data_IF_367130613271
#
_entry.id   IF_367130613271
#
_cell.length_a   1.000
_cell.length_b   1.000
_cell.length_c   1.000
_cell.angle_alpha   90.00
_cell.angle_beta   90.00
_cell.angle_gamma   90.00
#
_symmetry.space_group_name_H-M   'P 1'
#
loop_
_entity.id
_entity.type
_entity.pdbx_description
1 polymer ?
#
# COMPACT_ATOMS: atom_id res chain seq x y z
N UNK A 1 -15.07 -51.08 79.42
CA UNK A 1 -13.43 -51.76 78.94
C UNK A 1 -13.22 -51.18 78.09
N UNK A 2 -11.69 -50.60 78.90
CA UNK A 2 -10.42 -50.62 79.08
C UNK A 2 -10.23 -51.17 77.50
N UNK A 3 -9.21 -50.17 76.79
CA UNK A 3 -7.53 -50.08 77.33
C UNK A 3 -7.20 -48.83 76.85
N UNK A 4 -6.51 -47.85 76.99
CA UNK A 4 -5.05 -46.58 76.65
C UNK A 4 -4.79 -47.47 75.98
N UNK A 5 -3.60 -46.55 74.82
CA UNK A 5 -2.59 -47.07 75.13
C UNK A 5 -1.80 -45.66 74.33
N UNK A 6 -0.90 -44.98 75.25
CA UNK A 6 0.15 -43.90 74.46
C UNK A 6 1.05 -43.70 73.84
N UNK A 7 1.35 -43.43 72.89
CA UNK A 7 2.66 -43.18 72.62
C UNK A 7 3.46 -41.83 71.50
N UNK A 8 4.19 -41.27 72.45
CA UNK A 8 5.44 -40.69 72.02
C UNK A 8 5.31 -39.85 70.69
N UNK A 9 5.43 -38.43 71.29
CA UNK A 9 5.89 -37.34 70.04
C UNK A 9 7.56 -37.61 69.96
N UNK A 10 7.72 -37.04 68.70
CA UNK A 10 9.10 -36.99 68.38
C UNK A 10 8.92 -35.77 67.40
N UNK A 11 9.04 -34.71 67.66
CA UNK A 11 9.26 -33.49 66.80
C UNK A 11 10.55 -33.63 66.31
N UNK A 12 10.75 -33.82 64.74
CA UNK A 12 12.20 -33.65 63.80
C UNK A 12 12.01 -32.14 63.44
N UNK A 13 12.55 -31.14 63.64
CA UNK A 13 11.97 -29.60 63.11
C UNK A 13 13.16 -29.87 61.82
N UNK A 14 12.45 -29.46 60.64
CA UNK A 14 13.04 -29.45 59.50
C UNK A 14 13.26 -27.52 58.98
N UNK A 15 13.84 -27.10 59.19
CA UNK A 15 13.73 -25.38 58.62
C UNK A 15 13.95 -25.86 57.30
N UNK A 16 13.43 -25.68 56.19
CA UNK A 16 13.33 -25.63 54.92
C UNK A 16 13.71 -24.06 54.78
N UNK A 17 15.04 -23.82 54.56
CA UNK A 17 15.11 -22.31 53.92
C UNK A 17 14.99 -22.67 52.40
N UNK A 18 13.97 -21.54 52.37
CA UNK A 18 13.17 -21.35 50.75
C UNK A 18 14.21 -20.00 50.54
N UNK A 19 15.12 -20.34 49.98
CA UNK A 19 15.97 -19.10 49.15
C UNK A 19 15.32 -18.54 48.02
N UNK A 20 14.50 -17.47 47.83
CA UNK A 20 13.54 -17.16 46.89
C UNK A 20 14.52 -16.20 46.18
N UNK A 21 15.14 -17.09 44.83
CA UNK A 21 15.60 -16.83 43.75
C UNK A 21 14.44 -15.99 43.15
N UNK A 22 14.38 -14.65 43.09
CA UNK A 22 13.58 -13.47 42.57
C UNK A 22 14.19 -13.67 40.93
N UNK A 23 14.03 -14.27 40.23
CA UNK A 23 14.04 -14.51 38.72
C UNK A 23 13.65 -13.04 38.34
N UNK A 24 14.23 -12.03 38.15
CA UNK A 24 14.20 -10.46 37.69
C UNK A 24 13.87 -11.17 36.00
N UNK A 25 12.59 -11.34 35.40
CA UNK A 25 12.09 -11.32 34.14
C UNK A 25 12.22 -10.28 33.52
N UNK A 26 13.41 -9.49 33.64
CA UNK A 26 13.96 -8.64 32.33
C UNK A 26 12.60 -9.17 31.46
N UNK A 27 11.92 -8.13 31.29
CA UNK A 27 11.08 -7.94 29.71
C UNK A 27 11.76 -7.87 28.83
N UNK A 28 11.78 -9.26 28.27
CA UNK A 28 12.39 -9.72 26.87
C UNK A 28 12.14 -8.45 25.91
N UNK A 29 12.86 -7.39 25.37
CA UNK A 29 12.16 -6.62 24.31
C UNK A 29 12.58 -7.71 23.45
N UNK A 30 11.13 -8.27 22.75
CA UNK A 30 11.79 -9.09 21.60
C UNK A 30 11.63 -7.95 20.36
N UNK A 31 12.10 -6.98 19.85
CA UNK A 31 12.38 -6.11 18.91
C UNK A 31 11.95 -6.70 17.76
N UNK A 32 11.82 -5.96 16.67
CA UNK A 32 11.27 -6.55 15.40
C UNK A 32 11.95 -7.44 14.78
N UNK A 33 11.67 -9.25 14.56
CA UNK A 33 12.82 -9.70 13.52
C UNK A 33 13.20 -9.04 12.55
N UNK A 34 14.72 -9.53 12.30
CA UNK A 34 15.42 -8.82 11.39
C UNK A 34 14.99 -9.31 10.41
N UNK A 35 14.11 -9.91 9.55
CA UNK A 35 13.41 -9.99 8.13
C UNK A 35 12.33 -8.84 8.37
N UNK A 36 11.83 -8.40 9.09
CA UNK A 36 10.99 -7.97 8.78
C UNK A 36 10.57 -6.55 9.30
N UNK A 37 9.66 -5.45 9.06
CA UNK A 37 9.93 -3.93 9.23
C UNK A 37 8.23 -3.88 9.87
N UNK A 38 8.27 -3.44 10.79
CA UNK A 38 7.33 -2.90 11.45
C UNK A 38 6.76 -0.74 11.40
N UNK A 39 5.92 -0.22 10.63
CA UNK A 39 5.72 0.87 10.69
C UNK A 39 4.53 1.25 11.29
N UNK A 40 4.48 1.88 12.39
CA UNK A 40 3.57 2.56 13.16
C UNK A 40 2.99 3.66 13.06
N UNK A 41 1.64 3.85 12.32
CA UNK A 41 0.72 4.81 11.54
C UNK A 41 -0.29 4.39 11.97
N UNK A 42 -1.15 5.88 11.48
CA UNK A 42 -2.38 5.58 10.90
C UNK A 42 -2.98 5.26 9.85
N UNK A 43 -3.97 4.10 9.45
CA UNK A 43 -4.44 3.23 8.49
C UNK A 43 -5.95 3.81 8.61
N UNK A 44 -6.39 4.72 8.78
CA UNK A 44 -8.23 4.75 8.90
C UNK A 44 -8.10 5.59 7.64
N UNK A 45 -7.95 6.23 7.02
CA UNK A 45 -8.07 6.41 5.58
C UNK A 45 -7.91 5.16 4.82
N UNK A 46 -7.34 4.01 4.81
CA UNK A 46 -7.75 2.88 3.97
C UNK A 46 -9.06 2.49 4.11
N UNK A 47 -9.86 2.98 2.51
CA UNK A 47 -10.73 2.27 2.68
C UNK A 47 -10.81 1.21 1.55
N UNK A 48 -9.89 0.60 0.50
CA UNK A 48 -10.04 -0.13 -0.68
C UNK A 48 -8.85 -0.53 -0.61
N UNK A 49 -8.03 -1.28 -1.68
CA UNK A 49 -6.86 -2.18 -1.90
C UNK A 49 -7.35 -1.97 -3.84
N UNK A 50 -8.54 -1.21 -4.11
CA UNK A 50 -8.68 -1.67 -5.38
C UNK A 50 -8.06 -0.50 -6.30
N UNK A 51 -6.90 -0.42 -7.24
CA UNK A 51 -6.33 0.60 -7.78
C UNK A 51 -7.31 1.40 -8.43
N UNK A 52 -8.34 1.05 -9.07
CA UNK A 52 -9.41 2.07 -9.68
C UNK A 52 -10.23 3.00 -8.80
N UNK A 53 -10.18 3.00 -7.35
CA UNK A 53 -10.42 3.32 -6.53
C UNK A 53 -9.90 4.19 -5.39
N UNK A 54 -8.36 3.31 -5.16
CA UNK A 54 -7.47 4.01 -4.35
C UNK A 54 -7.35 5.31 -4.67
N UNK A 55 -6.91 6.06 -3.31
CA UNK A 55 -7.22 7.95 -3.78
C UNK A 55 -6.23 8.24 -2.54
N UNK A 56 -6.52 8.01 -1.43
CA UNK A 56 -5.67 7.98 0.23
C UNK A 56 -4.63 7.61 -0.50
N UNK A 57 -3.94 8.55 0.60
CA UNK A 57 -2.08 8.23 1.07
C UNK A 57 -1.94 7.12 1.41
N UNK A 58 -2.10 6.41 2.66
CA UNK A 58 -2.04 4.83 2.91
C UNK A 58 -2.82 3.92 1.64
N UNK A 59 -3.54 3.99 1.11
CA UNK A 59 -3.86 3.48 -0.01
C UNK A 59 -2.56 2.84 -1.21
N UNK A 60 -2.78 4.49 -1.78
CA UNK A 60 -1.55 4.78 -2.47
C UNK A 60 -0.20 3.82 -2.06
N UNK A 61 0.19 3.89 -0.79
CA UNK A 61 1.02 3.76 -0.41
C UNK A 61 1.36 1.61 -0.45
N UNK A 62 -0.12 1.02 0.02
CA UNK A 62 0.12 -0.17 -0.22
C UNK A 62 0.07 -0.80 -1.54
N UNK A 63 -0.76 0.04 -2.86
CA UNK A 63 -0.89 -0.60 -3.94
C UNK A 63 0.42 -0.18 -4.55
N UNK A 64 1.20 0.77 -4.42
CA UNK A 64 2.77 0.97 -5.05
C UNK A 64 3.15 -0.23 -4.56
N UNK A 65 3.50 -0.71 -3.73
CA UNK A 65 4.30 -2.07 -3.54
C UNK A 65 3.32 -3.31 -3.60
N UNK A 66 2.07 -3.30 -3.65
CA UNK A 66 1.28 -4.57 -4.44
C UNK A 66 1.32 -4.49 -5.95
N UNK A 67 1.62 -3.80 -6.53
CA UNK A 67 1.09 -3.71 -7.92
C UNK A 67 2.14 -3.23 -8.59
N UNK A 68 2.61 -3.56 -9.86
CA UNK A 68 3.27 -2.55 -10.99
C UNK A 68 2.64 -1.98 -11.73
N UNK A 69 2.68 -0.56 -12.01
CA UNK A 69 1.84 0.30 -13.05
C UNK A 69 2.79 0.12 -14.26
N UNK A 70 2.01 0.86 -15.31
CA UNK A 70 2.28 0.70 -16.96
C UNK A 70 3.48 1.04 -16.84
N UNK A 71 3.59 2.68 -16.56
CA UNK A 71 4.50 3.42 -16.30
C UNK A 71 5.37 4.05 -14.65
N UNK A 72 6.29 3.51 -14.68
CA UNK A 72 7.04 4.12 -13.15
C UNK A 72 7.84 5.38 -13.33
N UNK A 73 8.69 5.69 -12.43
CA UNK A 73 9.50 6.69 -11.96
C UNK A 73 10.25 5.87 -11.39
N UNK A 74 11.96 6.21 -11.31
CA UNK A 74 12.88 6.07 -10.87
C UNK A 74 12.95 6.36 -9.44
N UNK A 75 13.13 5.14 -8.34
CA UNK A 75 13.22 5.20 -6.98
C UNK A 75 13.65 6.59 -6.13
N UNK A 76 15.04 6.52 -6.77
CA UNK A 76 15.76 7.56 -6.95
C UNK A 76 15.96 8.98 -7.60
N UNK A 77 15.38 8.80 -8.62
CA UNK A 77 15.24 9.95 -9.42
C UNK A 77 13.60 10.26 -10.11
N UNK A 78 12.92 11.06 -9.28
CA UNK A 78 11.12 11.04 -9.46
C UNK A 78 10.99 12.11 -11.01
N UNK A 79 11.90 12.63 -11.81
CA UNK A 79 12.09 13.16 -12.36
C UNK A 79 11.90 12.55 -13.72
N UNK A 80 12.40 10.80 -13.56
CA UNK A 80 12.57 10.21 -14.71
C UNK A 80 11.75 9.23 -15.12
N UNK A 81 10.39 9.40 -15.97
CA UNK A 81 10.00 8.33 -16.18
C UNK A 81 10.51 6.86 -17.10
N UNK A 82 10.24 6.03 -16.40
CA UNK A 82 10.50 4.86 -17.05
C UNK A 82 9.65 3.53 -16.96
N UNK A 83 9.63 2.60 -17.79
CA UNK A 83 8.74 1.34 -17.96
C UNK A 83 8.52 0.76 -16.67
N UNK A 84 7.12 0.45 -16.29
CA UNK A 84 6.57 -0.77 -15.28
C UNK A 84 6.68 -1.83 -16.26
N UNK A 85 5.52 -2.37 -16.06
CA UNK A 85 4.77 -3.23 -17.11
C UNK A 85 5.13 -3.12 -18.39
N UNK A 86 4.81 -2.07 -18.83
CA UNK A 86 5.53 -1.63 -20.29
C UNK A 86 6.97 -1.47 -19.94
N UNK A 87 7.59 -2.43 -21.55
CA UNK A 87 9.30 -2.17 -21.58
C UNK A 87 9.71 -0.82 -22.38
N UNK A 88 8.90 -0.62 -22.93
CA UNK A 88 9.15 0.42 -24.30
C UNK A 88 7.47 0.96 -25.02
N UNK A 89 7.75 2.08 -25.44
CA UNK A 89 6.57 2.71 -25.79
C UNK A 89 7.14 3.47 -26.86
N UNK A 90 6.38 3.60 -27.95
CA UNK A 90 6.33 4.19 -29.49
C UNK A 90 5.30 4.96 -29.58
N UNK A 91 5.47 6.38 -30.12
CA UNK A 91 4.41 7.38 -30.32
C UNK A 91 3.96 7.79 -31.99
N UNK A 92 2.97 7.56 -32.47
CA UNK A 92 2.52 8.08 -34.01
C UNK A 92 3.00 9.68 -34.34
N UNK A 93 3.22 9.53 -35.77
CA UNK A 93 3.46 11.08 -36.11
C UNK A 93 2.65 11.93 -35.61
N UNK A 94 1.37 11.39 -35.88
CA UNK A 94 0.58 12.50 -35.48
C UNK A 94 0.27 12.68 -33.87
N UNK A 95 1.11 12.34 -32.82
CA UNK A 95 1.06 12.33 -31.70
C UNK A 95 -0.35 11.57 -31.07
N UNK A 96 -1.17 11.17 -31.32
CA UNK A 96 -2.38 10.69 -30.97
C UNK A 96 -2.46 9.16 -30.49
N UNK A 97 -1.30 8.65 -31.06
CA UNK A 97 -1.92 6.78 -31.00
C UNK A 97 -0.48 6.52 -29.65
N UNK A 98 -0.26 6.31 -28.32
CA UNK A 98 1.01 5.34 -28.14
C UNK A 98 1.49 4.21 -28.10
N UNK A 99 1.91 3.77 -28.67
CA UNK A 99 2.03 1.92 -28.89
C UNK A 99 3.25 1.21 -27.49
N UNK A 100 2.47 0.44 -26.57
CA UNK A 100 3.53 0.20 -25.20
C UNK A 100 3.66 -1.06 -25.84
N UNK A 101 4.99 -2.02 -25.67
CA UNK A 101 5.55 -2.76 -25.58
C UNK A 101 5.29 -3.53 -24.08
N UNK A 102 4.87 -4.88 -24.32
CA UNK A 102 4.41 -5.37 -22.50
C UNK A 102 5.62 -6.28 -22.17
N UNK A 103 6.70 -5.72 -21.13
CA UNK A 103 7.71 -6.75 -21.08
C UNK A 103 7.54 -8.27 -20.99
N UNK A 104 8.19 -8.98 -21.20
CA UNK A 104 8.05 -10.90 -21.52
C UNK A 104 8.39 -11.07 -19.85
N UNK A 105 7.81 -12.50 -19.17
CA UNK A 105 8.88 -13.65 -18.22
C UNK A 105 8.27 -12.38 -17.26
N UNK A 106 7.03 -11.49 -17.39
CA UNK A 106 6.67 -10.99 -16.09
C UNK A 106 5.30 -12.09 -15.25
N UNK A 107 5.10 -11.93 -14.25
CA UNK A 107 4.05 -12.96 -13.50
C UNK A 107 3.29 -11.99 -12.85
N UNK A 108 1.83 -12.58 -11.71
CA UNK A 108 1.41 -11.54 -11.22
C UNK A 108 1.74 -12.59 -9.77
N UNK A 109 1.27 -12.01 -8.72
CA UNK A 109 1.40 -13.35 -7.40
C UNK A 109 0.89 -14.43 -7.56
N UNK A 110 -0.59 -14.70 -8.59
CA UNK A 110 -1.32 -16.00 -8.31
C UNK A 110 -0.48 -16.85 -9.66
N UNK A 111 0.67 -16.53 -10.32
CA UNK A 111 1.42 -16.94 -11.32
C UNK A 111 1.06 -17.00 -12.65
N UNK A 112 -0.08 -16.22 -12.78
CA UNK A 112 -0.28 -15.81 -14.15
C UNK A 112 0.38 -15.21 -14.90
N UNK A 113 0.78 -15.35 -16.03
CA UNK A 113 1.61 -14.33 -16.92
C UNK A 113 0.95 -12.99 -16.80
N UNK A 114 2.08 -12.08 -16.93
CA UNK A 114 1.28 -10.25 -17.38
C UNK A 114 1.15 -10.32 -19.01
N UNK A 115 0.07 -9.60 -19.54
CA UNK A 115 0.01 -9.71 -21.19
C UNK A 115 -0.62 -8.37 -21.22
N UNK A 116 -0.66 -8.50 -22.76
CA UNK A 116 -1.07 -7.29 -23.23
C UNK A 116 -2.63 -6.60 -22.71
N UNK A 117 -3.22 -8.06 -22.74
CA UNK A 117 -4.59 -7.84 -22.34
C UNK A 117 -5.16 -7.58 -21.06
N UNK A 118 -3.91 -7.73 -19.95
CA UNK A 118 -4.53 -7.49 -18.44
C UNK A 118 -4.14 -6.32 -18.33
N UNK A 119 -2.97 -5.52 -19.42
CA UNK A 119 -2.87 -4.08 -19.27
C UNK A 119 -4.31 -3.03 -19.59
N UNK A 120 -4.78 -3.88 -21.18
CA UNK A 120 -5.78 -2.90 -21.53
C UNK A 120 -7.02 -3.22 -20.78
N UNK A 121 -7.29 -4.34 -20.47
CA UNK A 121 -8.22 -4.71 -18.75
C UNK A 121 -8.08 -3.78 -17.96
N UNK A 122 -7.28 -3.50 -17.38
CA UNK A 122 -6.83 -2.57 -15.80
C UNK A 122 -7.05 -0.85 -16.27
N UNK A 123 -6.62 -0.27 -17.55
CA UNK A 123 -7.11 0.96 -17.93
C UNK A 123 -8.25 0.87 -18.63
N UNK A 124 -9.29 0.56 -18.80
CA UNK A 124 -10.19 0.27 -19.48
C UNK A 124 -11.81 0.03 -18.16
N UNK A 125 -11.15 -0.74 -17.19
CA UNK A 125 -11.85 -1.02 -16.02
C UNK A 125 -11.86 0.78 -15.14
N UNK A 126 -10.55 1.17 -14.93
CA UNK A 126 -10.62 2.71 -14.51
C UNK A 126 -11.50 3.38 -14.98
N UNK A 127 -11.93 3.09 -16.21
CA UNK A 127 -12.71 4.08 -16.88
C UNK A 127 -14.30 3.55 -16.68
N UNK A 128 -14.44 2.53 -17.03
CA UNK A 128 -16.14 1.93 -16.72
C UNK A 128 -16.34 1.96 -15.38
N UNK A 129 -15.59 1.98 -14.21
CA UNK A 129 -15.69 1.57 -13.00
C UNK A 129 -16.27 3.34 -12.44
N UNK A 130 -15.21 3.99 -13.09
CA UNK A 130 -15.61 5.69 -12.86
C UNK A 130 -15.51 5.86 -11.38
N UNK A 131 -14.56 5.42 -10.28
CA UNK A 131 -14.68 5.73 -9.30
C UNK A 131 -13.41 7.20 -9.45
N UNK A 132 -13.31 7.50 -7.90
CA UNK A 132 -12.47 8.96 -7.99
C UNK A 132 -11.53 9.59 -8.82
N UNK A 133 -10.81 8.55 -8.68
CA UNK A 133 -9.40 9.07 -9.45
C UNK A 133 -9.38 8.68 -10.85
N UNK A 134 -10.35 8.18 -11.75
CA UNK A 134 -10.47 8.03 -12.75
C UNK A 134 -10.86 9.47 -13.71
N UNK A 135 -10.81 10.30 -13.21
CA UNK A 135 -10.67 11.71 -13.16
C UNK A 135 -9.12 11.78 -14.76
N UNK A 136 -8.43 10.94 -14.06
CA UNK A 136 -7.10 10.88 -14.15
C UNK A 136 -6.72 10.75 -15.41
N UNK A 137 -7.67 9.35 -16.10
CA UNK A 137 -7.66 9.08 -17.49
C UNK A 137 -9.06 9.57 -18.50
N UNK A 138 -9.93 10.23 -17.60
CA UNK A 138 -11.23 10.69 -18.62
C UNK A 138 -11.22 12.07 -19.13
N UNK A 139 -9.68 12.38 -18.91
CA UNK A 139 -9.51 13.62 -19.15
C UNK A 139 -9.02 13.52 -20.71
N UNK A 140 -8.27 12.14 -21.05
CA UNK A 140 -7.82 12.03 -22.34
C UNK A 140 -9.35 11.57 -23.28
N UNK A 141 -10.46 12.32 -23.01
CA UNK A 141 -11.17 11.74 -23.60
C UNK A 141 -11.98 10.29 -24.03
N UNK A 142 -11.14 9.68 -22.95
CA UNK A 142 -11.95 8.35 -22.99
C UNK A 142 -13.12 8.60 -21.65
N UNK A 143 -14.17 7.40 -22.55
CA UNK A 143 -15.34 7.18 -21.64
C UNK A 143 -15.83 5.71 -21.95
N UNK A 144 -17.01 5.39 -21.06
CA UNK A 144 -17.42 3.82 -20.88
C UNK A 144 -17.52 3.39 -22.60
N UNK A 145 -18.37 4.46 -23.63
CA UNK A 145 -19.02 3.69 -24.84
C UNK A 145 -17.77 3.88 -25.94
N UNK A 146 -16.56 4.80 -25.25
CA UNK A 146 -15.42 4.31 -26.44
C UNK A 146 -13.66 3.85 -26.46
N UNK A 147 -14.03 3.64 -24.79
CA UNK A 147 -12.75 3.45 -24.43
C UNK A 147 -12.00 1.60 -24.68
N UNK A 148 -12.76 0.77 -24.99
CA UNK A 148 -13.02 -0.54 -25.71
C UNK A 148 -12.45 -0.19 -27.30
N UNK A 149 -12.06 1.00 -27.82
CA UNK A 149 -12.04 1.02 -28.93
C UNK A 149 -10.59 1.74 -29.07
N UNK A 150 -10.49 2.48 -27.95
CA UNK A 150 -9.40 3.75 -28.09
C UNK A 150 -8.34 2.45 -27.31
N UNK A 151 -8.44 1.74 -26.46
CA UNK A 151 -6.99 1.04 -25.83
C UNK A 151 -7.30 -0.08 -26.04
N UNK A 152 -6.41 -0.63 -26.97
CA UNK A 152 -6.48 -2.26 -27.72
C UNK A 152 -5.54 -2.70 -27.42
N UNK A 153 -5.50 -4.45 -26.85
CA UNK A 153 -4.41 -5.52 -26.70
C UNK A 153 -4.32 -5.89 -28.37
N UNK A 154 -2.90 -5.83 -29.22
CA UNK A 154 -2.84 -6.08 -30.44
C UNK A 154 -1.06 -6.70 -30.57
N UNK A 155 -1.00 -7.89 -30.74
CA UNK A 155 -0.10 -8.34 -30.90
C UNK A 155 0.87 -8.29 -30.05
N UNK A 156 0.50 -8.94 -28.23
CA UNK A 156 1.69 -8.64 -27.00
C UNK A 156 1.94 -7.02 -27.31
N UNK A 157 1.19 -6.27 -28.03
CA UNK A 157 1.50 -5.04 -27.76
C UNK A 157 0.09 -4.45 -27.14
N UNK A 158 -0.28 -2.68 -26.30
CA UNK A 158 -1.09 -2.27 -26.40
C UNK A 158 -0.68 -1.06 -26.99
N UNK A 159 -2.20 -0.70 -27.77
CA UNK A 159 -2.26 0.29 -28.29
C UNK A 159 -3.43 1.42 -27.53
N UNK A 160 -3.01 2.81 -27.59
CA UNK A 160 -3.90 3.93 -26.94
C UNK A 160 -3.77 4.80 -27.48
N UNK A 161 -5.36 4.95 -27.90
CA UNK A 161 -5.44 6.50 -28.75
C UNK A 161 -6.04 8.03 -27.75
N UNK A 162 -5.41 8.32 -27.45
CA UNK A 162 -5.76 9.83 -26.97
C UNK A 162 -6.71 10.25 -27.47
N UNK A 163 -8.03 10.84 -27.37
CA UNK A 163 -9.32 10.93 -28.00
C UNK A 163 -9.66 12.93 -27.20
N UNK A 164 -8.47 13.55 -26.87
CA UNK A 164 -8.27 14.92 -26.80
C UNK A 164 -7.32 15.93 -27.40
N UNK A 165 -6.85 17.14 -26.66
CA UNK A 165 -5.99 17.58 -27.68
C UNK A 165 -4.57 17.63 -26.13
N UNK A 166 -4.27 16.72 -25.58
CA UNK A 166 -2.88 16.52 -24.52
C UNK A 166 -2.00 15.64 -25.48
N UNK A 167 -0.46 15.93 -24.80
CA UNK A 167 0.43 15.54 -25.41
C UNK A 167 0.94 14.00 -24.80
N UNK A 168 1.36 13.19 -25.51
CA UNK A 168 1.66 11.85 -25.05
C UNK A 168 2.37 11.63 -23.93
N UNK A 169 3.42 12.85 -24.06
CA UNK A 169 4.03 12.79 -22.56
C UNK A 169 3.02 12.78 -21.17
N UNK A 170 2.12 14.01 -21.44
CA UNK A 170 1.09 13.83 -20.01
C UNK A 170 0.56 12.55 -20.04
N UNK A 171 -0.44 12.00 -20.63
CA UNK A 171 -0.98 10.23 -20.71
C UNK A 171 -0.03 9.45 -20.62
N UNK A 172 1.72 9.19 -20.78
CA UNK A 172 2.65 8.79 -20.01
C UNK A 172 2.48 8.41 -18.80
N UNK A 173 2.69 9.79 -17.92
CA UNK A 173 3.16 10.39 -16.96
C UNK A 173 1.42 9.68 -16.51
N UNK A 174 0.06 10.06 -16.56
CA UNK A 174 -0.86 9.80 -15.87
C UNK A 174 -0.69 8.10 -15.84
N UNK A 175 -0.18 6.96 -16.83
CA UNK A 175 0.03 5.61 -16.78
C UNK A 175 1.21 5.24 -15.42
N UNK A 176 2.07 6.38 -15.05
CA UNK A 176 2.26 6.32 -13.64
C UNK A 176 1.57 6.29 -12.26
N UNK A 177 0.51 6.51 -12.24
CA UNK A 177 0.15 7.53 -11.69
C UNK A 177 -0.63 5.79 -10.70
N UNK A 178 -1.49 5.66 -9.25
CA UNK A 178 -1.65 4.52 -8.94
C UNK A 178 -2.93 3.55 -9.63
N UNK A 179 -3.79 4.61 -10.80
CA UNK A 179 -4.86 4.03 -11.49
C UNK A 179 -4.24 3.42 -12.63
N UNK A 180 -3.11 3.52 -13.01
CA UNK A 180 -2.53 2.67 -14.16
C UNK A 180 -1.46 1.63 -13.30
N UNK A 181 -2.24 1.19 -12.22
CA UNK A 181 -1.31 -0.13 -11.83
C UNK A 181 -2.37 -1.50 -12.21
N UNK A 182 -1.47 -2.55 -13.07
CA UNK A 182 -1.64 -3.61 -13.58
C UNK A 182 -2.13 -4.44 -13.01
N UNK A 183 -3.38 -5.29 -12.59
CA UNK A 183 -4.37 -6.32 -12.14
C UNK A 183 -4.31 -7.52 -13.27
N UNK A 184 -4.23 -8.85 -12.70
CA UNK A 184 -4.88 -9.83 -13.33
C UNK A 184 -6.02 -10.27 -13.87
N UNK A 185 -6.66 -9.78 -14.99
CA UNK A 185 -7.76 -9.92 -15.45
C UNK A 185 -8.56 -11.27 -14.90
N UNK A 186 -7.71 -12.29 -15.27
CA UNK A 186 -8.43 -13.72 -14.93
C UNK A 186 -8.48 -13.85 -13.62
N UNK A 187 -7.33 -13.81 -12.88
CA UNK A 187 -7.77 -14.04 -11.18
C UNK A 187 -9.00 -13.03 -10.63
N UNK A 188 -9.35 -11.36 -11.20
CA UNK A 188 -10.36 -10.89 -10.53
C UNK A 188 -11.31 -10.73 -11.08
N UNK A 189 -11.33 -11.27 -12.75
CA UNK A 189 -13.00 -11.76 -13.39
C UNK A 189 -13.28 -12.96 -12.55
N UNK A 190 -12.21 -13.92 -12.27
CA UNK A 190 -13.13 -15.29 -11.48
C UNK A 190 -13.76 -14.91 -10.37
N UNK A 191 -14.05 -13.42 -9.99
CA UNK A 191 -14.51 -13.03 -8.56
C UNK A 191 -15.25 -11.80 -8.91
N UNK A 192 -15.67 -11.91 -10.19
CA UNK A 192 -17.28 -10.54 -10.90
C UNK A 192 -18.10 -11.29 -10.64
N UNK A 193 -19.03 -10.37 -9.75
CA UNK A 193 -20.46 -10.48 -9.50
C UNK A 193 -21.04 -9.22 -10.40
N UNK A 194 -21.89 -9.84 -10.73
CA UNK A 194 -23.37 -8.43 -11.24
C UNK A 194 -22.69 -7.45 -12.22
N UNK A 195 -21.32 -7.63 -13.12
CA UNK A 195 -20.89 -7.11 -13.96
C UNK A 195 -19.88 -5.69 -13.21
N UNK A 196 -20.02 -5.82 -12.14
CA UNK A 196 -18.75 -5.33 -11.20
C UNK A 196 -17.19 -5.77 -11.66
N UNK A 197 -16.82 -5.81 -12.63
CA UNK A 197 -15.53 -6.32 -12.94
C UNK A 197 -14.66 -6.55 -12.03
N UNK A 198 -15.24 -7.59 -11.08
CA UNK A 198 -14.68 -7.77 -9.72
C UNK A 198 -14.23 -6.54 -8.75
N UNK A 199 -14.54 -5.59 -8.58
CA UNK A 199 -14.46 -4.58 -7.90
C UNK A 199 -14.80 -4.75 -6.26
N UNK A 200 -16.12 -5.57 -5.75
CA UNK A 200 -16.08 -6.11 -4.43
C UNK A 200 -15.48 -6.81 -4.62
N UNK A 201 -14.65 -7.80 -4.88
CA UNK A 201 -13.63 -8.75 -3.96
C UNK A 201 -12.40 -7.72 -4.34
N UNK A 202 -11.92 -6.96 -5.19
CA UNK A 202 -10.31 -6.27 -4.71
C UNK A 202 -10.38 -4.95 -4.05
N UNK A 203 -12.04 -4.82 -3.33
CA UNK A 203 -11.33 -4.38 -2.23
C UNK A 203 -11.06 -4.18 -1.01
N UNK A 204 -10.57 -5.28 -0.78
CA UNK A 204 -10.38 -6.39 0.49
C UNK A 204 -8.77 -7.36 0.02
N UNK A 205 -9.15 -8.02 -1.45
CA UNK A 205 -7.90 -8.55 -2.01
C UNK A 205 -7.03 -7.78 -2.99
N UNK A 206 -5.73 -8.45 -3.36
CA UNK A 206 -4.74 -8.16 -4.55
C UNK A 206 -4.70 -9.13 -5.74
N UNK A 207 -4.72 -8.47 -6.59
CA UNK A 207 -4.10 -9.36 -7.89
C UNK A 207 -3.00 -8.43 -8.97
N UNK A 208 -1.89 -8.26 -8.17
CA UNK A 208 -0.63 -7.37 -8.60
C UNK A 208 0.50 -8.37 -8.89
N UNK A 209 1.69 -7.39 -9.23
CA UNK A 209 2.52 -8.14 -9.76
C UNK A 209 4.07 -7.75 -9.19
N UNK A 210 3.79 -6.60 -7.65
CA UNK A 210 4.79 -5.75 -7.11
C UNK A 210 5.83 -6.73 -6.44
N UNK A 211 6.43 -5.68 -5.79
CA UNK A 211 8.02 -6.38 -4.91
C UNK A 211 6.85 -6.95 -3.76
N UNK A 212 5.76 -6.96 -3.15
CA UNK A 212 5.23 -7.23 -2.01
C UNK A 212 3.83 -8.18 -2.21
N UNK A 213 3.67 -8.81 -2.17
CA UNK A 213 2.00 -9.52 -2.04
C UNK A 213 1.13 -8.87 -0.92
N UNK A 214 -0.76 -8.82 -0.87
CA UNK A 214 -1.11 -8.67 0.16
C UNK A 214 -1.16 -9.89 1.18
N UNK A 215 -0.73 -9.88 2.23
CA UNK A 215 -0.96 -11.43 3.07
C UNK A 215 -2.32 -11.38 3.90
N UNK A 216 -2.87 -9.84 4.54
CA UNK A 216 -3.54 -9.91 5.18
C UNK A 216 -4.54 -8.11 5.17
N UNK A 217 -5.28 -7.86 5.08
CA UNK A 217 -5.54 -6.25 5.65
C UNK A 217 -6.89 -6.33 6.83
N UNK A 218 -6.76 -6.08 7.83
CA UNK A 218 -7.81 -6.10 9.24
C UNK A 218 -8.07 -4.34 8.93
N UNK A 219 -8.93 -3.99 8.88
CA UNK A 219 -9.75 -2.34 9.23
C UNK A 219 -9.16 -1.97 10.60
N UNK A 220 -8.45 -0.96 10.81
CA UNK A 220 -7.92 -0.16 12.09
C UNK A 220 -7.30 -1.03 12.60
N UNK A 221 -6.60 -2.17 12.29
CA UNK A 221 -5.88 -2.85 12.52
C UNK A 221 -4.03 -2.73 12.36
N UNK A 222 -4.16 -3.77 11.16
CA UNK A 222 -3.35 -3.41 10.13
C UNK A 222 -3.49 -4.27 8.87
N UNK A 223 -2.59 -3.58 8.42
CA UNK A 223 -2.00 -4.60 7.10
C UNK A 223 -0.66 -5.21 6.77
N UNK A 224 -0.81 -6.00 6.51
CA UNK A 224 0.34 -7.64 6.95
C UNK A 224 0.64 -7.67 4.92
N UNK A 225 2.08 -7.11 4.49
CA UNK A 225 2.54 -7.12 3.17
C UNK A 225 3.87 -8.56 3.21
N UNK A 226 3.63 -9.75 2.15
CA UNK A 226 4.29 -10.54 2.24
C UNK A 226 5.68 -10.03 1.29
N UNK A 227 6.52 -10.34 0.91
CA UNK A 227 7.38 -10.39 -0.19
C UNK A 227 7.65 -11.55 -1.29
N UNK A 228 7.71 -10.81 -2.60
CA UNK A 228 7.47 -11.80 -3.43
C UNK A 228 9.26 -12.18 -4.03
N UNK A 229 9.24 -13.17 -3.88
CA UNK A 229 10.77 -13.30 -4.13
C UNK A 229 11.51 -13.25 -5.65
N UNK A 230 10.40 -13.63 -6.47
CA UNK A 230 10.11 -13.74 -7.63
C UNK A 230 10.16 -12.27 -8.59
N UNK A 231 9.96 -11.19 -7.69
CA UNK A 231 9.75 -10.18 -8.08
C UNK A 231 10.95 -9.91 -9.11
N UNK A 232 10.72 -8.92 -10.60
CA UNK A 232 11.46 -8.83 -11.87
C UNK A 232 12.94 -8.20 -11.16
N UNK A 233 12.90 -7.20 -10.13
CA UNK A 233 14.04 -6.62 -9.86
C UNK A 233 14.74 -7.66 -9.07
N UNK A 234 14.41 -8.42 -8.51
CA UNK A 234 14.84 -8.86 -7.50
C UNK A 234 14.14 -8.88 -6.45
N UNK A 235 13.81 -10.46 -5.25
CA UNK A 235 13.43 -10.10 -4.02
C UNK A 235 13.42 -9.31 -3.18
N UNK A 236 12.73 -8.82 -2.14
CA UNK A 236 12.91 -7.63 -1.12
C UNK A 236 13.87 -8.28 -0.40
N UNK A 237 14.54 -7.10 0.47
CA UNK A 237 15.32 -7.72 1.55
C UNK A 237 14.62 -8.09 2.86
N UNK A 238 13.16 -7.23 3.03
CA UNK A 238 12.19 -7.96 3.82
C UNK A 238 11.52 -8.58 3.91
N UNK A 239 11.22 -10.12 4.49
CA UNK A 239 10.27 -10.86 4.29
C UNK A 239 8.44 -10.61 4.49
N UNK A 240 8.96 -9.57 5.27
CA UNK A 240 7.29 -8.86 5.80
C UNK A 240 7.53 -7.55 6.30
N UNK A 241 5.99 -6.84 5.64
CA UNK A 241 6.22 -5.33 5.83
C UNK A 241 4.86 -5.51 6.69
N UNK A 242 4.87 -4.67 7.54
CA UNK A 242 3.60 -4.57 8.62
C UNK A 242 3.28 -2.94 8.55
N UNK A 243 1.91 -2.48 8.33
CA UNK A 243 1.80 -1.00 8.55
C UNK A 243 0.70 -1.61 9.68
N UNK A 244 1.06 -0.78 10.68
CA UNK A 244 0.34 -1.44 12.05
C UNK A 244 -0.74 -0.33 12.86
N UNK A 245 -1.60 -0.09 12.42
CA UNK A 245 -2.40 1.06 13.20
C UNK A 245 -2.43 1.57 14.50
N UNK A 246 -1.54 2.65 14.80
CA UNK A 246 -1.07 3.54 15.93
C UNK A 246 -1.44 4.81 15.51
N UNK A 247 -2.99 5.12 15.73
CA UNK A 247 -3.66 6.51 15.51
C UNK A 247 -2.60 7.90 16.29
N UNK A 248 -2.26 7.07 17.40
CA UNK A 248 -1.92 8.55 18.38
C UNK A 248 -0.58 8.53 18.24
N UNK A 249 0.24 9.83 18.09
CA UNK A 249 1.87 10.54 17.75
C UNK A 249 2.76 9.74 19.27
N UNK A 250 2.14 9.97 20.33
CA UNK A 250 2.82 9.43 21.79
C UNK A 250 2.81 8.43 21.69
N UNK A 251 2.16 7.34 21.30
CA UNK A 251 2.00 6.07 21.35
C UNK A 251 2.70 5.31 20.39
N UNK A 252 3.35 5.54 18.73
CA UNK A 252 3.91 6.31 17.79
C UNK A 252 5.14 6.02 18.52
N UNK A 253 5.56 7.57 18.89
CA UNK A 253 6.74 7.51 19.52
C UNK A 253 7.27 6.39 20.69
N UNK A 254 6.41 6.00 21.55
CA UNK A 254 7.02 4.88 22.83
C UNK A 254 7.18 3.48 21.56
N UNK A 255 6.40 3.23 20.65
CA UNK A 255 6.66 1.89 20.16
C UNK A 255 8.06 2.20 19.40
N UNK A 256 8.63 3.05 19.15
CA UNK A 256 9.74 3.69 18.23
C UNK A 256 10.80 3.30 19.09
N UNK A 257 11.17 4.24 20.22
CA UNK A 257 12.02 4.57 21.30
C UNK A 257 11.87 2.85 22.01
N UNK A 258 11.04 1.92 22.18
CA UNK A 258 11.26 0.25 22.82
C UNK A 258 11.74 -0.25 21.84
N UNK A 259 11.59 0.04 19.84
CA UNK A 259 12.28 -0.88 19.04
C UNK A 259 10.67 -1.93 18.76
N UNK A 260 10.10 -1.62 19.29
CA UNK A 260 8.44 -2.27 18.69
C UNK A 260 8.10 -1.94 17.56
N UNK A 261 8.80 -0.80 16.98
CA UNK A 261 8.33 -0.43 15.63
C UNK A 261 10.00 -0.54 15.16
N UNK A 262 9.71 -0.05 13.70
CA UNK A 262 11.20 0.23 12.83
C UNK A 262 10.75 1.80 12.27
N UNK A 263 9.69 2.34 11.94
CA UNK A 263 9.08 3.55 11.48
C UNK A 263 7.63 4.39 12.34
N UNK A 264 7.96 5.16 12.39
CA UNK A 264 6.93 6.40 13.34
C UNK A 264 6.48 7.13 11.95
N UNK A 265 5.40 7.46 11.60
CA UNK A 265 5.26 8.29 10.75
C UNK A 265 4.45 9.54 10.86
N UNK A 266 3.60 9.47 11.93
CA UNK A 266 2.66 10.65 12.30
C UNK A 266 3.09 11.01 13.27
N UNK A 267 4.05 11.57 13.73
CA UNK A 267 4.74 12.47 14.72
C UNK A 267 4.12 13.67 14.70
N UNK A 268 4.01 14.28 15.90
CA UNK A 268 3.85 15.55 15.72
C UNK A 268 5.28 16.17 15.91
N UNK A 269 5.69 17.49 15.45
CA UNK A 269 6.66 18.40 15.64
C UNK A 269 7.13 18.31 17.37
N UNK A 270 6.85 17.97 18.09
CA UNK A 270 7.06 17.97 19.41
C UNK A 270 7.75 16.52 19.99
N UNK A 271 6.35 15.67 19.12
CA UNK A 271 7.46 14.59 19.14
C UNK A 271 8.70 14.12 18.40
N UNK A 272 8.91 14.45 17.60
CA UNK A 272 9.93 14.59 16.84
C UNK A 272 10.87 15.60 17.18
N UNK A 273 10.98 16.26 17.87
CA UNK A 273 12.11 17.02 18.37
C UNK A 273 12.16 16.10 19.17
N UNK A 274 11.32 15.71 20.72
CA UNK A 274 11.74 14.53 21.60
C UNK A 274 12.40 12.97 21.50
N UNK A 275 12.17 13.12 20.23
CA UNK A 275 13.01 11.67 19.78
C UNK A 275 14.39 12.24 19.07
N UNK A 276 15.21 13.54 18.59
CA UNK A 276 15.93 13.69 17.85
C UNK A 276 17.34 13.75 19.02
N UNK A 277 17.59 13.43 20.14
CA UNK A 277 18.70 13.53 21.17
C UNK A 277 19.03 11.99 21.13
N UNK A 278 18.12 11.16 20.60
CA UNK A 278 18.14 9.28 20.83
C UNK A 278 18.90 9.00 19.76
N UNK A 279 20.09 8.49 19.94
CA UNK A 279 21.54 8.08 19.12
C UNK A 279 20.94 6.72 18.43
N UNK A 280 20.05 6.41 19.03
CA UNK A 280 19.40 4.76 18.02
C UNK A 280 18.12 5.32 17.09
N UNK A 281 17.95 6.71 16.70
CA UNK A 281 16.82 6.99 15.98
C UNK A 281 17.50 7.95 15.29
N UNK A 282 16.85 7.56 14.13
CA UNK A 282 16.96 9.17 12.76
C UNK A 282 15.61 9.39 12.37
N UNK A 283 15.74 11.04 12.55
CA UNK A 283 14.77 11.35 11.65
C UNK A 283 15.16 12.03 10.41
N UNK A 284 14.08 11.48 9.56
CA UNK A 284 14.32 11.36 7.95
C UNK A 284 13.15 12.28 7.58
N UNK A 285 13.65 13.97 6.97
CA UNK A 285 12.62 14.81 6.90
C UNK A 285 13.26 14.78 5.01
N UNK A 286 12.07 14.33 4.51
CA UNK A 286 11.29 14.06 2.56
C UNK A 286 10.76 15.09 2.55
N UNK A 287 11.04 16.04 1.74
CA UNK A 287 9.99 17.09 0.90
C UNK A 287 8.90 15.95 0.12
N UNK A 288 7.52 16.30 0.28
CA UNK A 288 6.33 16.17 -0.14
C UNK A 288 5.86 17.15 -1.46
N UNK A 289 5.65 16.42 -2.56
CA UNK A 289 4.67 16.93 -3.63
C UNK A 289 3.11 17.13 -3.23
N UNK A 290 2.87 17.72 -2.05
CA UNK A 290 1.75 17.69 -1.31
C UNK A 290 1.59 19.26 -1.06
N UNK A 291 0.15 19.82 -1.15
CA UNK A 291 -0.73 20.68 -1.04
C UNK A 291 -1.59 20.67 0.05
N UNK A 292 -1.44 21.52 1.44
CA UNK A 292 -2.59 21.23 2.70
C UNK A 292 -3.55 22.65 1.88
N UNK A 293 -4.43 22.65 2.13
CA UNK A 293 -5.49 23.88 1.64
C UNK A 293 -6.59 23.50 2.60
N UNK A 294 -7.30 24.76 2.77
CA UNK A 294 -8.89 24.74 3.06
C UNK A 294 -9.50 25.33 1.94
N UNK A 295 -11.09 23.83 1.77
CA UNK A 295 -11.36 24.21 0.68
C UNK A 295 -13.13 24.93 1.32
N UNK A 296 -13.61 25.86 0.79
CA UNK A 296 -14.38 26.62 1.09
C UNK A 296 -15.89 25.69 -0.10
N UNK A 297 -16.82 25.35 0.60
CA UNK A 297 -17.77 25.08 -0.31
C UNK A 297 -18.49 26.59 -0.79
N UNK A 298 -18.09 27.05 -1.92
CA UNK A 298 -19.38 27.98 -2.43
C UNK A 298 -20.65 27.90 -2.76
N UNK A 299 -20.86 26.86 -2.76
CA UNK A 299 -22.77 26.60 -2.47
C UNK A 299 -23.24 27.11 -1.20
N UNK A 300 -22.73 26.82 0.14
CA UNK A 300 -23.23 27.28 1.00
C UNK A 300 -23.37 28.70 1.37
N UNK A 301 -24.96 28.66 2.18
CA UNK A 301 -25.40 30.64 1.85
C UNK A 301 -24.11 31.48 2.52
N UNK A 302 -23.76 31.10 3.36
CA UNK A 302 -22.58 31.95 4.14
C UNK A 302 -21.28 32.14 3.51
N UNK A 303 -20.77 31.05 3.21
CA UNK A 303 -19.34 30.80 2.44
C UNK A 303 -19.62 31.44 0.69
N UNK A 304 -20.78 31.30 0.22
CA UNK A 304 -20.70 32.11 -0.96
C UNK A 304 -20.53 33.36 -1.30
N UNK A 305 -20.54 34.25 -0.10
CA UNK A 305 -19.54 35.47 0.29
C UNK A 305 -18.32 35.72 0.22
N UNK A 306 -17.78 36.40 -0.57
CA UNK A 306 -16.03 36.60 -1.14
C UNK A 306 -15.84 36.85 0.75
N UNK A 307 -16.01 38.08 1.35
CA UNK A 307 -15.98 38.49 2.16
C UNK A 307 -15.59 37.86 3.57
N UNK A 308 -16.36 36.60 3.61
CA UNK A 308 -16.03 35.74 4.41
C UNK A 308 -15.19 34.59 4.36
N UNK A 309 -14.40 34.41 3.27
CA UNK A 309 -13.59 33.18 2.49
C UNK A 309 -12.43 33.82 2.81
N UNK A 310 -12.05 35.45 2.67
CA UNK A 310 -10.93 36.11 3.21
C UNK A 310 -10.38 36.70 4.35
#
# INVERSE_FOLDING_TARGET
MQRTLKSLTVAAGLALAVGGASYATSPAHAGTPKNMMVMAMSISDLITLDPAEVFEFTGGEVIANVYDRVMMFEAENLTTLVGGVAESYEVSKDGKTVTLSIRPGQKFHSGNPVRAEDVAFSLRRVIKLKKTPSFIFTQFGWNKDNVDSLIKPVGGKVSITINADFSPALMLNALSAGVGSVVDEKLVMSHEKDGDLGYGWLKNHSAGSGPFSLKTWKSNELVMLEANPSYRHGGPKMSRVVLRHVPEPSAQRLLIEKGDADIARNLTPDQVNGVAGNADLVVDNNPKAALVYIASNNAHPILSKPKVRQ
#
